data_IF_473304973426
#
_entry.id   IF_473304973426
#
_cell.length_a   1.000
_cell.length_b   1.000
_cell.length_c   1.000
_cell.angle_alpha   90.00
_cell.angle_beta   90.00
_cell.angle_gamma   90.00
#
_symmetry.space_group_name_H-M   'P 1'
#
loop_
_entity.id
_entity.type
_entity.pdbx_description
1 polymer ?
#
# COMPACT_ATOMS: atom_id res chain seq x y z
N UNK A 1 -57.75 -32.82 -14.83
CA UNK A 1 -57.04 -31.82 -14.39
C UNK A 1 -55.63 -31.18 -14.21
N UNK A 2 -55.13 -30.23 -15.06
CA UNK A 2 -53.89 -30.25 -15.07
C UNK A 2 -53.56 -28.86 -13.93
N UNK A 3 -52.79 -28.90 -13.74
CA UNK A 3 -51.95 -27.91 -12.34
C UNK A 3 -51.99 -26.52 -13.26
N UNK A 4 -52.21 -25.59 -12.06
CA UNK A 4 -51.71 -23.83 -12.61
C UNK A 4 -50.27 -24.01 -12.39
N UNK A 5 -49.36 -23.65 -13.62
CA UNK A 5 -48.80 -22.56 -14.20
C UNK A 5 -49.09 -21.95 -15.43
N UNK A 6 -49.00 -20.56 -15.31
CA UNK A 6 -48.27 -19.68 -14.88
C UNK A 6 -47.93 -18.06 -14.76
N UNK A 7 -46.67 -17.61 -14.15
CA UNK A 7 -46.98 -16.50 -14.28
C UNK A 7 -45.11 -16.00 -15.03
N UNK A 8 -45.49 -14.90 -15.74
CA UNK A 8 -45.07 -14.86 -16.83
C UNK A 8 -43.84 -13.11 -16.75
N UNK A 9 -42.62 -13.52 -16.87
CA UNK A 9 -41.71 -12.23 -17.29
C UNK A 9 -41.15 -11.51 -16.59
N UNK A 10 -40.32 -11.39 -15.61
CA UNK A 10 -39.23 -10.24 -15.75
C UNK A 10 -38.06 -10.62 -15.32
N UNK A 11 -37.07 -10.59 -16.65
CA UNK A 11 -35.89 -10.32 -16.41
C UNK A 11 -35.20 -9.25 -15.54
N UNK A 12 -34.59 -9.25 -14.38
CA UNK A 12 -34.05 -8.42 -13.65
C UNK A 12 -32.85 -9.58 -13.09
N UNK A 13 -31.52 -9.62 -14.12
CA UNK A 13 -30.34 -8.88 -14.03
C UNK A 13 -29.87 -9.77 -12.91
N UNK A 14 -29.55 -11.08 -13.04
CA UNK A 14 -27.13 -10.96 -12.87
C UNK A 14 -26.80 -9.88 -12.89
N UNK A 15 -26.67 -9.62 -11.65
CA UNK A 15 -26.38 -8.18 -10.97
C UNK A 15 -24.54 -9.06 -11.31
N UNK A 16 -24.30 -9.07 -12.20
CA UNK A 16 -22.47 -8.30 -12.43
C UNK A 16 -22.22 -7.81 -11.80
N UNK A 17 -21.46 -8.10 -10.90
CA UNK A 17 -21.00 -6.44 -9.72
C UNK A 17 -20.54 -5.41 -10.95
N UNK A 18 -21.05 -4.28 -10.54
CA UNK A 18 -20.62 -2.98 -10.60
C UNK A 18 -19.98 -2.61 -9.58
N UNK A 19 -18.69 -2.35 -9.41
CA UNK A 19 -17.87 -1.37 -8.38
C UNK A 19 -19.07 -0.48 -8.37
N UNK A 20 -19.09 0.21 -7.20
CA UNK A 20 -20.04 1.56 -6.86
C UNK A 20 -19.36 2.53 -7.55
N UNK A 21 -19.18 3.60 -8.41
CA UNK A 21 -18.54 4.96 -8.80
C UNK A 21 -18.85 5.86 -7.27
N UNK A 22 -19.82 5.45 -6.81
CA UNK A 22 -19.60 6.35 -5.21
C UNK A 22 -18.15 6.45 -4.42
N UNK A 23 -17.68 5.45 -4.14
CA UNK A 23 -16.53 5.53 -3.62
C UNK A 23 -14.89 5.78 -4.12
N UNK A 24 -14.81 6.70 -5.05
CA UNK A 24 -13.91 6.97 -5.63
C UNK A 24 -12.55 7.47 -4.22
N UNK A 25 -11.80 5.97 -4.48
CA UNK A 25 -10.51 6.48 -3.93
C UNK A 25 -9.26 6.76 -4.78
N UNK A 26 -8.66 8.14 -4.27
CA UNK A 26 -7.81 8.61 -5.46
C UNK A 26 -6.34 8.57 -4.84
N UNK A 27 -5.55 7.83 -5.86
CA UNK A 27 -4.19 7.69 -5.41
C UNK A 27 -3.62 8.37 -6.33
N UNK A 28 -2.74 9.52 -5.42
CA UNK A 28 -2.27 10.88 -6.39
C UNK A 28 -0.33 10.37 -6.22
N UNK A 29 0.14 9.68 -7.31
CA UNK A 29 1.65 9.62 -7.26
C UNK A 29 2.55 10.40 -8.04
N UNK A 30 3.74 11.04 -7.39
CA UNK A 30 4.62 12.03 -7.14
C UNK A 30 5.83 11.29 -7.24
N UNK A 31 6.35 11.55 -8.42
CA UNK A 31 7.70 10.82 -8.54
C UNK A 31 8.97 11.87 -8.97
N UNK A 32 9.38 12.25 -7.80
CA UNK A 32 10.60 13.21 -7.71
C UNK A 32 12.11 12.77 -7.53
N UNK A 33 12.04 11.51 -7.31
CA UNK A 33 13.19 10.46 -7.35
C UNK A 33 14.30 10.45 -8.28
N UNK A 34 14.27 11.16 -9.45
CA UNK A 34 14.57 11.17 -10.93
C UNK A 34 14.88 9.88 -11.48
N UNK A 35 14.53 9.32 -11.02
CA UNK A 35 14.38 7.58 -11.45
C UNK A 35 12.63 7.31 -12.56
N UNK A 36 13.21 6.53 -13.55
CA UNK A 36 11.92 6.29 -13.92
C UNK A 36 11.37 4.86 -13.11
N UNK A 37 10.60 5.34 -12.36
CA UNK A 37 9.72 3.68 -11.73
C UNK A 37 8.33 4.46 -12.14
N UNK A 38 7.48 2.65 -12.54
CA UNK A 38 6.53 2.69 -13.01
C UNK A 38 5.48 2.93 -11.56
N UNK A 39 4.24 3.85 -11.77
CA UNK A 39 3.69 3.42 -11.34
C UNK A 39 2.52 3.27 -10.92
N UNK A 40 2.17 2.15 -12.05
CA UNK A 40 0.72 1.43 -12.02
C UNK A 40 0.74 0.16 -11.18
N UNK A 41 1.90 -0.54 -11.06
CA UNK A 41 2.60 -1.26 -10.15
C UNK A 41 2.09 -0.77 -8.19
N UNK A 42 2.52 0.51 -7.92
CA UNK A 42 2.69 1.02 -6.89
C UNK A 42 1.08 0.98 -6.45
N UNK A 43 0.50 1.89 -7.53
CA UNK A 43 -0.97 1.87 -7.60
C UNK A 43 -1.88 0.80 -7.26
N UNK A 44 -1.32 -0.41 -7.48
CA UNK A 44 -2.05 -1.73 -7.68
C UNK A 44 -1.93 -2.30 -6.69
N UNK A 45 -0.35 -2.14 -5.86
CA UNK A 45 -0.22 -2.34 -4.56
C UNK A 45 -1.21 -2.00 -3.29
N UNK A 46 -1.06 -0.39 -3.07
CA UNK A 46 -2.15 0.27 -2.37
C UNK A 46 -3.84 -0.08 -2.54
N UNK A 47 -4.21 -0.24 -3.48
CA UNK A 47 -5.43 -0.28 -3.93
C UNK A 47 -5.91 -1.37 -3.21
N UNK A 48 -4.53 -2.61 -3.83
CA UNK A 48 -5.17 -4.19 -2.75
C UNK A 48 -5.06 -4.29 -1.26
N UNK A 49 -4.53 -3.06 -0.71
CA UNK A 49 -4.19 -3.54 0.82
C UNK A 49 -5.31 -2.66 1.26
N UNK A 50 -5.91 -1.33 0.36
CA UNK A 50 -7.05 -0.82 0.79
C UNK A 50 -8.35 -1.64 0.57
N UNK A 51 -8.92 -1.98 -0.38
CA UNK A 51 -9.50 -3.19 -0.84
C UNK A 51 -10.00 -4.30 0.10
N UNK A 52 -8.88 -4.68 0.50
CA UNK A 52 -8.70 -5.70 1.21
C UNK A 52 -9.30 -5.27 2.69
N UNK A 53 -9.06 -4.25 3.33
CA UNK A 53 -9.46 -3.99 4.50
C UNK A 53 -10.84 -2.97 4.46
N UNK A 54 -11.65 -3.16 3.56
CA UNK A 54 -13.08 -2.34 3.17
C UNK A 54 -12.58 -0.44 3.86
N UNK A 55 -11.61 -0.22 2.84
CA UNK A 55 -10.94 1.41 3.47
C UNK A 55 -11.96 2.26 3.28
N UNK A 56 -12.35 3.20 3.86
CA UNK A 56 -13.26 4.06 3.35
C UNK A 56 -12.83 4.91 1.87
N UNK A 57 -13.56 5.09 1.42
CA UNK A 57 -13.57 6.23 0.23
C UNK A 57 -12.15 7.36 0.71
N UNK A 58 -11.13 7.71 0.11
CA UNK A 58 -10.18 8.87 0.49
C UNK A 58 -9.00 8.51 -0.42
N UNK A 59 -8.58 10.02 -0.33
CA UNK A 59 -7.35 10.22 -1.07
C UNK A 59 -6.01 9.71 -0.24
N UNK A 60 -5.08 9.34 -1.26
CA UNK A 60 -3.20 8.61 -0.49
C UNK A 60 -2.63 9.49 -1.41
N UNK A 61 -1.47 9.99 -1.30
CA UNK A 61 -0.87 10.51 -2.04
C UNK A 61 0.26 9.61 -1.28
N UNK A 62 1.49 9.32 -2.60
CA UNK A 62 2.56 8.75 -2.88
C UNK A 62 3.88 9.85 -3.26
N UNK A 63 4.69 10.02 -2.63
CA UNK A 63 6.00 10.51 -3.23
C UNK A 63 6.96 9.68 -3.22
N UNK A 64 7.44 9.72 -4.51
CA UNK A 64 8.72 8.49 -4.42
C UNK A 64 10.06 9.48 -5.09
N UNK A 65 10.67 9.54 -3.89
CA UNK A 65 11.73 10.66 -3.62
C UNK A 65 13.19 9.94 -3.58
N UNK A 66 14.49 10.33 -3.26
CA UNK A 66 15.93 10.48 -2.74
C UNK A 66 15.98 10.71 -1.07
N UNK A 67 17.54 9.78 -1.03
CA UNK A 67 17.44 9.81 0.46
C UNK A 67 17.84 11.67 0.93
N UNK A 68 17.96 12.72 0.30
CA UNK A 68 18.16 13.96 0.77
C UNK A 68 16.84 14.46 0.95
N UNK A 69 15.86 13.86 0.20
CA UNK A 69 14.42 14.56 0.73
C UNK A 69 13.89 13.96 1.79
N UNK A 70 14.52 12.57 1.55
CA UNK A 70 13.70 11.20 2.69
C UNK A 70 14.40 11.84 4.35
N UNK A 71 15.45 12.06 3.93
CA UNK A 71 15.89 12.82 5.54
C UNK A 71 15.68 14.36 5.72
N UNK A 72 15.12 15.22 4.75
CA UNK A 72 14.83 16.54 5.00
C UNK A 72 13.24 15.71 5.82
N UNK A 73 12.71 14.96 5.33
CA UNK A 73 11.08 14.92 6.18
C UNK A 73 11.31 14.47 7.09
N UNK A 74 12.46 13.33 6.94
CA UNK A 74 12.41 13.00 8.49
C UNK A 74 12.89 13.80 9.45
N UNK A 75 13.86 14.64 9.56
CA UNK A 75 14.36 15.42 10.68
C UNK A 75 13.06 16.71 10.65
N UNK A 76 12.41 16.92 9.60
CA UNK A 76 11.56 18.00 9.63
C UNK A 76 10.01 17.48 10.79
N UNK A 77 9.93 16.52 10.53
CA UNK A 77 8.24 15.56 10.79
C UNK A 77 8.48 15.27 11.95
N UNK A 78 9.73 14.12 12.31
CA UNK A 78 10.13 12.79 13.08
C UNK A 78 11.24 13.53 14.26
N UNK A 79 12.25 14.55 13.69
CA UNK A 79 13.45 15.19 14.92
C UNK A 79 14.55 14.40 14.27
N UNK A 80 14.61 13.45 13.25
CA UNK A 80 15.45 12.47 13.20
C UNK A 80 16.17 13.15 11.90
N UNK A 81 17.63 13.61 12.02
CA UNK A 81 18.65 13.99 10.92
C UNK A 81 19.19 12.73 9.90
N UNK A 82 18.07 11.55 9.55
CA UNK A 82 18.83 10.66 9.16
C UNK A 82 17.74 10.10 8.16
N UNK A 83 18.27 9.49 6.46
CA UNK A 83 17.43 8.69 5.82
C UNK A 83 16.84 7.51 6.16
N UNK A 84 15.94 7.44 5.95
CA UNK A 84 14.65 5.92 6.19
C UNK A 84 14.22 5.51 4.91
N UNK A 85 13.72 4.14 4.65
CA UNK A 85 12.81 3.71 3.67
C UNK A 85 11.85 3.93 3.45
N UNK A 86 10.69 4.33 4.08
CA UNK A 86 9.45 4.36 4.18
C UNK A 86 9.13 5.72 5.22
N UNK A 87 8.41 6.81 5.14
CA UNK A 87 7.58 7.61 6.19
C UNK A 87 6.25 7.44 5.36
N UNK A 88 5.47 7.51 6.76
CA UNK A 88 3.98 7.41 6.43
C UNK A 88 3.66 8.34 7.03
N UNK A 89 2.77 9.80 6.60
CA UNK A 89 2.04 10.45 7.30
C UNK A 89 0.22 10.32 7.21
N UNK A 90 -0.18 9.86 8.44
CA UNK A 90 -1.27 9.72 8.15
C UNK A 90 -2.52 10.65 8.89
N UNK A 91 -3.39 11.06 7.89
CA UNK A 91 -4.01 12.19 8.01
C UNK A 91 -5.12 11.93 8.99
N UNK A 92 -5.32 13.58 9.78
CA UNK A 92 -7.04 13.41 10.84
C UNK A 92 -7.94 13.54 9.99
N UNK A 93 -8.14 13.42 8.83
CA UNK A 93 -9.46 13.34 8.07
C UNK A 93 -10.18 12.00 7.44
N UNK A 94 -11.61 11.75 7.84
CA UNK A 94 -11.72 10.45 7.54
C UNK A 94 -11.53 10.55 5.59
N UNK A 95 -11.66 11.66 4.51
CA UNK A 95 -11.42 11.38 3.04
C UNK A 95 -9.99 11.74 3.12
N UNK A 96 -9.11 12.36 3.91
CA UNK A 96 -7.91 11.69 3.29
C UNK A 96 -6.88 10.34 4.10
N UNK A 97 -6.61 9.79 3.51
CA UNK A 97 -6.04 8.96 4.40
C UNK A 97 -4.42 9.22 4.93
N UNK A 98 -3.79 9.31 3.93
CA UNK A 98 -3.03 10.44 4.57
C UNK A 98 -1.52 10.20 3.23
N UNK A 99 -0.44 10.55 3.46
CA UNK A 99 0.90 10.24 2.76
C UNK A 99 1.66 9.53 3.04
N UNK A 100 2.50 8.96 1.93
CA UNK A 100 3.51 7.95 2.32
C UNK A 100 4.69 8.58 0.92
N UNK A 101 6.21 8.19 1.62
CA UNK A 101 7.42 8.56 1.02
C UNK A 101 7.94 7.81 1.03
N UNK A 102 8.47 7.33 -0.36
CA UNK A 102 9.77 6.08 -0.45
C UNK A 102 11.03 6.98 -1.13
N UNK A 103 12.14 6.17 -0.48
CA UNK A 103 13.29 6.33 -0.91
C UNK A 103 13.72 5.21 -1.96
N UNK A 104 14.08 5.98 -2.78
CA UNK A 104 14.25 4.54 -4.40
C UNK A 104 15.83 4.31 -3.83
N UNK A 105 16.73 5.70 -3.84
CA UNK A 105 17.86 4.76 -3.47
C UNK A 105 18.12 3.43 -1.93
N UNK A 106 17.06 3.82 -0.93
CA UNK A 106 17.30 3.25 -0.14
C UNK A 106 16.41 1.40 -0.56
N UNK A 107 15.45 1.44 -0.97
CA UNK A 107 14.93 0.93 -1.57
C UNK A 107 15.81 -0.26 -2.46
N UNK A 108 16.44 0.52 -3.46
CA UNK A 108 18.04 -0.57 -4.35
C UNK A 108 18.78 -0.59 -3.55
N UNK A 109 19.24 -0.49 -2.39
CA UNK A 109 19.96 -1.11 -1.45
C UNK A 109 19.36 -2.70 -0.54
N UNK A 110 18.05 -1.61 -0.09
CA UNK A 110 17.23 -2.89 0.42
C UNK A 110 16.86 -4.51 -0.58
N UNK A 111 16.90 -3.73 -1.72
CA UNK A 111 16.45 -5.08 -3.09
C UNK A 111 17.71 -5.63 -3.31
N UNK A 112 18.67 -4.87 -3.10
CA UNK A 112 20.80 -5.82 -3.13
C UNK A 112 20.27 -6.76 -2.53
N UNK A 113 20.29 -6.26 -0.84
CA UNK A 113 20.56 -6.89 -0.16
C UNK A 113 19.74 -8.41 0.08
N UNK A 114 18.32 -7.96 -0.14
CA UNK A 114 17.23 -8.93 -0.10
C UNK A 114 17.32 -9.90 -1.97
N UNK A 115 17.45 -9.94 -2.76
CA UNK A 115 17.88 -10.41 -4.01
C UNK A 115 16.88 -10.58 -4.61
N UNK A 116 15.86 -9.53 -4.25
CA UNK A 116 14.75 -9.20 -4.95
C UNK A 116 14.99 -8.01 -5.86
N UNK A 117 13.50 -7.81 -6.77
CA UNK A 117 13.37 -6.97 -7.69
C UNK A 117 13.30 -5.56 -7.05
N UNK A 118 13.91 -4.58 -7.67
CA UNK A 118 13.20 -3.00 -7.37
C UNK A 118 11.83 -3.04 -7.24
N UNK A 119 11.49 -3.10 -7.99
CA UNK A 119 9.61 -3.27 -8.33
C UNK A 119 8.70 -3.87 -7.52
N UNK A 120 9.45 -4.50 -6.83
CA UNK A 120 8.95 -5.92 -5.71
C UNK A 120 9.24 -5.08 -4.33
N UNK A 121 10.10 -4.76 -4.30
CA UNK A 121 11.14 -3.63 -3.14
C UNK A 121 9.69 -2.64 -2.65
N UNK A 122 9.96 -2.09 -3.92
CA UNK A 122 9.02 -0.48 -3.59
C UNK A 122 7.43 -1.00 -3.84
N UNK A 123 7.03 -1.77 -4.10
CA UNK A 123 5.32 -2.29 -3.95
C UNK A 123 5.23 -2.67 -2.50
N UNK A 124 6.37 -3.43 -1.77
CA UNK A 124 6.02 -4.10 -0.49
C UNK A 124 5.82 -2.71 0.63
N UNK A 125 7.05 -1.81 0.34
CA UNK A 125 6.87 -0.04 1.10
C UNK A 125 5.69 0.37 0.62
N UNK A 126 5.40 0.05 -0.43
CA UNK A 126 4.03 1.27 -0.77
C UNK A 126 2.67 0.19 0.30
N UNK A 127 2.87 -0.86 -0.06
CA UNK A 127 1.70 -1.72 1.23
C UNK A 127 1.46 -1.60 2.43
N UNK A 128 3.36 -1.63 3.24
CA UNK A 128 3.68 -1.65 4.27
C UNK A 128 3.06 0.23 4.89
N UNK A 129 3.73 1.01 4.00
CA UNK A 129 3.00 2.28 3.98
C UNK A 129 1.58 2.29 3.91
N UNK A 130 1.12 1.78 3.03
CA UNK A 130 -0.77 1.94 3.28
C UNK A 130 -1.57 0.91 4.43
N UNK A 131 -0.56 -0.23 5.09
CA UNK A 131 -1.56 -0.88 6.07
C UNK A 131 -0.87 0.22 7.46
N UNK A 132 -0.05 0.90 7.45
CA UNK A 132 0.58 1.74 8.52
C UNK A 132 -0.86 2.93 8.27
N UNK A 133 -1.00 3.67 7.10
CA UNK A 133 -2.28 4.33 6.81
C UNK A 133 -3.55 3.73 7.54
N UNK A 134 -3.50 2.27 7.69
CA UNK A 134 -5.42 1.76 8.01
C UNK A 134 -4.59 1.78 9.62
N UNK A 135 -3.76 1.65 10.33
CA UNK A 135 -3.81 1.46 11.51
C UNK A 135 -3.25 0.33 12.29
N UNK A 136 -2.61 -0.27 11.18
CA UNK A 136 -1.45 -1.48 11.63
C UNK A 136 0.08 -0.94 11.88
N UNK A 137 0.45 -1.49 13.06
CA UNK A 137 1.66 -1.19 13.46
C UNK A 137 2.71 -2.47 13.19
N UNK A 138 4.21 -1.99 13.47
CA UNK A 138 5.13 -3.12 13.57
C UNK A 138 5.86 -3.56 14.78
N UNK A 139 5.70 -2.69 15.49
CA UNK A 139 6.22 -2.16 16.88
C UNK A 139 6.76 -3.44 18.06
N UNK A 140 5.68 -4.66 17.93
CA UNK A 140 5.47 -5.81 18.58
C UNK A 140 5.94 -7.17 17.33
N UNK A 141 6.40 -8.23 17.88
CA UNK A 141 6.52 -9.37 17.09
C UNK A 141 5.32 -10.03 16.53
N UNK A 142 4.45 -9.77 17.42
CA UNK A 142 2.81 -10.20 17.27
C UNK A 142 2.40 -9.43 16.14
N UNK A 143 2.31 -7.86 16.74
CA UNK A 143 1.85 -7.09 15.17
C UNK A 143 2.64 -6.95 14.18
N UNK A 144 3.51 -7.17 14.24
CA UNK A 144 4.71 -7.33 13.00
C UNK A 144 4.44 -8.66 12.04
N UNK A 145 3.74 -9.54 12.88
CA UNK A 145 3.07 -10.84 12.00
C UNK A 145 2.07 -10.91 11.81
N UNK A 146 1.19 -10.41 12.12
CA UNK A 146 -0.24 -9.97 11.42
C UNK A 146 -0.20 -8.38 10.16
N UNK A 147 0.98 -7.83 10.39
CA UNK A 147 1.01 -6.89 9.16
C UNK A 147 2.03 -7.62 7.93
N UNK A 148 3.07 -8.29 8.30
CA UNK A 148 3.95 -9.31 7.23
C UNK A 148 1.99 -10.13 6.63
N UNK A 149 1.64 -11.15 7.63
CA UNK A 149 0.54 -11.81 6.76
C UNK A 149 -0.52 -10.53 5.58
N UNK A 150 -1.09 -9.49 6.22
CA UNK A 150 -1.72 -8.76 5.45
C UNK A 150 -0.84 -7.75 4.33
N UNK A 151 0.03 -8.19 4.54
CA UNK A 151 1.66 -7.50 3.12
C UNK A 151 1.52 -8.58 2.34
N UNK A 152 1.48 -9.85 2.21
CA UNK A 152 1.33 -10.88 1.86
C UNK A 152 0.03 -11.07 0.67
N UNK A 153 -1.16 -10.81 1.64
CA UNK A 153 -2.13 -11.20 1.04
C UNK A 153 -2.57 -9.93 0.04
N UNK A 154 -2.04 -8.80 0.05
CA UNK A 154 -1.82 -7.44 -0.33
C UNK A 154 -1.25 -7.60 -1.57
N UNK A 155 -0.21 -7.87 -1.64
CA UNK A 155 1.37 -8.20 -2.94
C UNK A 155 0.22 -9.07 -3.67
N UNK A 156 0.12 -10.68 -3.00
CA UNK A 156 -0.60 -11.31 -3.89
C UNK A 156 -1.67 -10.82 -4.82
N UNK A 157 -2.60 -10.39 -4.76
CA UNK A 157 -3.92 -9.64 -5.00
C UNK A 157 -3.45 -8.71 -6.13
N UNK A 158 -1.98 -8.27 -5.67
CA UNK A 158 -1.25 -7.07 -6.49
C UNK A 158 -0.62 -7.14 -7.62
N UNK A 159 -0.20 -8.74 -7.56
CA UNK A 159 0.58 -9.32 -8.98
C UNK A 159 2.32 -9.52 -8.15
N UNK A 160 2.33 -9.26 -6.98
CA UNK A 160 3.55 -9.22 -6.53
C UNK A 160 4.00 -10.70 -5.70
N UNK A 161 5.11 -11.27 -5.65
CA UNK A 161 5.57 -12.69 -5.14
C UNK A 161 5.52 -12.41 -3.54
N UNK A 162 4.93 -13.28 -2.72
CA UNK A 162 4.58 -13.59 -1.52
C UNK A 162 6.18 -13.63 -0.28
N UNK A 163 6.37 -12.58 0.47
CA UNK A 163 7.93 -12.78 1.04
C UNK A 163 7.02 -12.61 2.76
N UNK A 164 7.46 -13.83 2.90
CA UNK A 164 7.21 -14.13 4.16
C UNK A 164 7.86 -13.60 5.59
N UNK A 165 9.43 -13.57 4.93
CA UNK A 165 10.43 -12.81 5.84
C UNK A 165 10.80 -11.24 5.43
N UNK A 166 9.87 -10.46 5.13
CA UNK A 166 10.09 -9.34 4.85
C UNK A 166 9.79 -8.60 6.14
N UNK A 167 11.29 -7.77 6.04
CA UNK A 167 11.82 -7.23 6.81
C UNK A 167 12.41 -5.39 6.31
N UNK A 168 12.07 -4.45 6.89
CA UNK A 168 12.71 -3.59 6.54
C UNK A 168 14.43 -3.22 7.54
N UNK A 169 15.37 -2.71 6.40
CA UNK A 169 16.69 -2.32 6.94
C UNK A 169 16.30 -1.90 8.09
N UNK A 170 16.09 -1.18 8.45
CA UNK A 170 16.09 -0.18 9.88
C UNK A 170 15.95 -1.16 11.12
N UNK A 171 14.68 -2.30 10.79
CA UNK A 171 14.52 -3.37 11.66
C UNK A 171 16.07 -4.22 12.50
N UNK A 172 16.75 -4.30 10.82
CA UNK A 172 17.91 -5.12 11.18
C UNK A 172 19.07 -4.80 12.16
N UNK A 173 18.87 -2.57 11.68
CA UNK A 173 19.97 -2.15 12.75
C UNK A 173 19.49 -1.77 14.07
N UNK A 174 18.57 -2.36 14.34
CA UNK A 174 18.08 -1.92 15.87
C UNK A 174 18.21 -3.56 16.69
N UNK A 175 18.82 -4.70 16.20
CA UNK A 175 19.19 -5.74 16.30
C UNK A 175 20.37 -6.24 17.66
#
# INVERSE_FOLDING_TARGET
MPLPVPDSQWREQVSDNPMDPSSTRTISIVNRSGRRIPSAPIRRAVESALDQHDAKPGEVSILITDDEEMQGLNRDFRKLDESTDVLTFPADNPMLLGDIAISIPYAERQAKARKVSLQQEVGYLAIHGALHLLGFDDESEDDRRVMVEQMNLAAVAAGLPPDHDWASLLHEAQA
#
